data_IF_999036934026
#
_entry.id   IF_999036934026
#
_cell.length_a   1.000
_cell.length_b   1.000
_cell.length_c   1.000
_cell.angle_alpha   90.00
_cell.angle_beta   90.00
_cell.angle_gamma   90.00
#
_symmetry.space_group_name_H-M   'P 1'
#
loop_
_entity.id
_entity.type
_entity.pdbx_description
1 polymer ?
#
# COMPACT_ATOMS: atom_id res chain seq x y z
N UNK A 1 -8.46 -0.72 32.98
CA UNK A 1 -8.94 -1.14 34.30
C UNK A 1 -8.41 0.12 35.52
N UNK A 2 -7.15 0.61 35.09
CA UNK A 2 -6.81 1.30 36.75
C UNK A 2 -7.54 2.47 36.98
N UNK A 3 -8.95 2.83 36.09
CA UNK A 3 -9.56 3.96 36.34
C UNK A 3 -10.73 3.82 37.59
N UNK A 4 -10.65 2.15 37.33
CA UNK A 4 -12.33 1.43 38.28
C UNK A 4 -11.24 0.81 39.72
N UNK A 5 -10.34 0.83 39.16
CA UNK A 5 -9.53 0.54 41.02
C UNK A 5 -9.05 1.77 41.67
N UNK A 6 -8.77 2.48 41.35
CA UNK A 6 -8.96 3.98 41.94
C UNK A 6 -10.06 4.17 42.34
N UNK A 7 -11.16 4.13 41.70
CA UNK A 7 -12.72 4.77 42.07
C UNK A 7 -12.99 3.73 43.06
N UNK A 8 -12.86 1.96 43.27
CA UNK A 8 -13.00 1.63 44.34
C UNK A 8 -12.28 1.59 45.43
N UNK A 9 -10.68 2.22 45.42
CA UNK A 9 -10.24 2.48 46.46
C UNK A 9 -11.01 3.64 47.35
N UNK A 10 -11.54 4.87 46.32
CA UNK A 10 -11.76 6.24 46.95
C UNK A 10 -13.37 5.87 47.51
N UNK A 11 -14.15 4.89 47.22
CA UNK A 11 -15.45 4.21 47.81
C UNK A 11 -14.86 3.97 49.01
N UNK A 12 -14.04 2.93 49.08
CA UNK A 12 -13.52 1.88 50.67
C UNK A 12 -12.66 2.63 51.33
N UNK A 13 -12.44 4.12 51.32
CA UNK A 13 -11.94 5.14 51.90
C UNK A 13 -13.10 6.30 52.53
N UNK A 14 -14.23 6.34 51.83
CA UNK A 14 -15.19 7.18 52.64
C UNK A 14 -16.16 6.42 53.33
N UNK A 15 -15.80 5.31 53.76
CA UNK A 15 -16.70 4.34 54.81
C UNK A 15 -16.73 4.60 55.88
N UNK A 16 -15.30 4.51 56.22
CA UNK A 16 -14.48 4.22 57.69
C UNK A 16 -13.78 5.69 58.24
N UNK A 17 -14.15 6.36 59.00
CA UNK A 17 -14.01 7.54 60.61
C UNK A 17 -14.80 8.43 60.73
N UNK A 18 -15.28 8.16 61.37
CA UNK A 18 -16.34 9.20 62.61
C UNK A 18 -15.17 10.48 62.88
N UNK A 19 -13.67 9.79 62.55
CA UNK A 19 -12.39 11.31 62.58
C UNK A 19 -11.43 11.74 62.08
N UNK A 20 -12.34 13.36 61.68
CA UNK A 20 -11.90 14.05 60.40
C UNK A 20 -10.41 13.94 61.42
N UNK A 21 -8.99 13.43 60.76
CA UNK A 21 -7.90 13.68 60.74
C UNK A 21 -7.15 13.97 59.42
N UNK A 22 -6.64 15.83 59.89
CA UNK A 22 -6.40 16.47 58.78
C UNK A 22 -5.45 15.52 57.55
N UNK A 23 -4.96 14.64 58.06
CA UNK A 23 -4.03 13.63 57.30
C UNK A 23 -4.47 13.21 56.22
N UNK A 24 -5.97 12.59 56.44
CA UNK A 24 -7.14 11.60 55.29
C UNK A 24 -7.31 12.91 54.27
N UNK A 25 -7.78 14.09 55.07
CA UNK A 25 -8.59 14.95 54.12
C UNK A 25 -7.62 15.65 53.56
N UNK A 26 -6.12 16.05 53.68
CA UNK A 26 -5.08 16.26 52.66
C UNK A 26 -4.81 15.29 51.56
N UNK A 27 -5.18 14.14 51.75
CA UNK A 27 -4.39 13.13 50.63
C UNK A 27 -5.56 13.03 49.73
N UNK A 28 -7.14 13.10 50.15
CA UNK A 28 -8.05 13.29 49.27
C UNK A 28 -8.04 14.33 48.16
N UNK A 29 -8.13 15.82 48.66
CA UNK A 29 -7.54 16.83 48.02
C UNK A 29 -6.37 16.24 46.84
N UNK A 30 -4.97 16.00 47.42
CA UNK A 30 -3.97 16.03 46.69
C UNK A 30 -4.38 14.92 45.42
N UNK A 31 -4.79 13.87 45.54
CA UNK A 31 -5.43 12.72 44.88
C UNK A 31 -6.59 13.00 43.75
N UNK A 32 -7.53 13.67 44.09
CA UNK A 32 -8.01 15.00 43.11
C UNK A 32 -7.69 15.27 41.92
N UNK A 33 -6.25 16.32 42.91
CA UNK A 33 -5.56 17.91 42.18
C UNK A 33 -4.95 16.61 40.89
N UNK A 34 -4.25 15.65 41.06
CA UNK A 34 -3.72 14.61 40.43
C UNK A 34 -4.60 14.18 39.20
N UNK A 35 -5.89 13.54 39.55
CA UNK A 35 -6.88 13.18 38.99
C UNK A 35 -7.47 13.55 37.78
N UNK A 36 -7.10 15.28 38.51
CA UNK A 36 -7.73 16.58 37.35
C UNK A 36 -6.73 16.53 36.53
N UNK A 37 -5.52 17.11 36.99
CA UNK A 37 -4.50 17.07 36.37
C UNK A 37 -4.35 16.05 35.29
N UNK A 38 -4.32 14.58 35.44
CA UNK A 38 -4.17 13.85 34.34
C UNK A 38 -5.44 13.24 33.92
N UNK A 39 -6.75 14.08 33.94
CA UNK A 39 -7.51 14.22 32.98
C UNK A 39 -7.26 15.40 31.99
N UNK A 40 -6.81 16.49 32.51
CA UNK A 40 -6.83 17.93 31.05
C UNK A 40 -5.63 17.41 30.26
N UNK A 41 -4.46 16.43 31.28
CA UNK A 41 -3.40 15.99 30.33
C UNK A 41 -3.87 15.12 29.51
N UNK A 42 -4.99 13.62 29.39
CA UNK A 42 -5.58 13.28 28.62
C UNK A 42 -6.63 13.75 27.64
N UNK A 43 -7.07 15.07 27.91
CA UNK A 43 -7.77 15.41 27.05
C UNK A 43 -7.08 16.54 26.02
N UNK A 44 -6.12 17.10 26.01
CA UNK A 44 -5.27 17.60 25.45
C UNK A 44 -4.22 16.66 24.83
N UNK A 45 -4.16 15.43 25.20
CA UNK A 45 -3.37 14.22 23.86
C UNK A 45 -4.55 13.58 23.55
N UNK A 46 -5.45 13.47 23.09
CA UNK A 46 -6.84 13.32 22.31
C UNK A 46 -6.92 14.28 21.47
N UNK A 47 -7.01 15.56 22.07
CA UNK A 47 -6.57 16.72 21.21
C UNK A 47 -5.43 16.67 19.81
N UNK A 48 -4.67 16.54 20.80
CA UNK A 48 -3.08 16.24 19.62
C UNK A 48 -3.22 15.21 18.63
N UNK A 49 -3.68 13.83 19.10
CA UNK A 49 -3.72 12.45 18.44
C UNK A 49 -5.03 12.78 17.21
N UNK A 50 -6.01 13.94 17.40
CA UNK A 50 -7.47 14.11 16.53
C UNK A 50 -6.65 14.76 15.84
N UNK A 51 -5.56 16.13 15.98
CA UNK A 51 -5.02 16.66 15.20
C UNK A 51 -3.72 15.48 13.82
N UNK A 52 -3.16 14.93 14.60
CA UNK A 52 -2.28 14.26 13.54
C UNK A 52 -3.03 13.32 12.73
N UNK A 53 -3.86 12.67 13.00
CA UNK A 53 -4.88 12.18 12.49
C UNK A 53 -5.27 12.83 10.68
N UNK A 54 -5.91 13.90 11.16
CA UNK A 54 -6.10 14.82 10.04
C UNK A 54 -5.13 15.09 9.55
N UNK A 55 -4.10 15.54 9.87
CA UNK A 55 -3.19 15.74 9.23
C UNK A 55 -2.03 15.02 8.00
N UNK A 56 -2.32 13.68 8.86
CA UNK A 56 -1.66 12.17 8.43
C UNK A 56 -3.01 12.23 6.65
N UNK A 57 -4.30 12.07 7.36
CA UNK A 57 -5.47 11.36 6.16
C UNK A 57 -5.09 13.09 5.01
N UNK A 58 -4.72 14.20 5.06
CA UNK A 58 -4.91 15.06 4.24
C UNK A 58 -3.51 14.89 3.51
N UNK A 59 -2.11 14.72 3.94
CA UNK A 59 -0.83 14.30 3.64
C UNK A 59 -1.15 13.05 2.94
N UNK A 60 -1.64 11.90 2.99
CA UNK A 60 -1.77 10.93 2.36
C UNK A 60 -2.80 11.09 1.35
N UNK A 61 -3.98 11.84 1.03
CA UNK A 61 -4.31 12.30 0.10
C UNK A 61 -3.96 13.01 -0.56
N UNK A 62 -2.82 13.91 -0.35
CA UNK A 62 -2.08 14.78 -1.38
C UNK A 62 -0.96 13.66 -2.11
N UNK A 63 -0.22 13.06 -1.55
CA UNK A 63 0.41 12.08 -1.97
C UNK A 63 0.10 11.17 -2.75
N UNK A 64 -1.27 10.53 -2.69
CA UNK A 64 -2.33 9.45 -3.90
C UNK A 64 -2.47 10.09 -5.30
N UNK A 65 -3.21 11.45 -4.90
CA UNK A 65 -3.27 12.63 -6.13
C UNK A 65 -1.98 12.87 -6.75
N UNK A 66 -1.03 12.72 -6.01
CA UNK A 66 0.47 13.58 -7.06
C UNK A 66 0.83 11.73 -7.21
N UNK A 67 0.60 10.43 -6.83
CA UNK A 67 0.97 9.62 -7.71
C UNK A 67 -0.31 9.00 -8.86
N UNK A 68 -1.38 9.64 -8.59
CA UNK A 68 -1.93 9.18 -9.71
C UNK A 68 -1.95 9.99 -10.77
N UNK A 69 -1.12 11.49 -10.82
CA UNK A 69 -1.16 12.31 -11.74
C UNK A 69 0.29 12.11 -12.68
N UNK A 70 1.36 11.76 -11.75
CA UNK A 70 2.80 10.94 -12.00
C UNK A 70 2.58 9.96 -13.42
N UNK A 71 1.67 8.80 -12.59
CA UNK A 71 0.98 7.50 -13.65
C UNK A 71 0.53 7.74 -14.46
N UNK A 72 -0.61 8.80 -14.67
CA UNK A 72 -1.21 9.39 -15.88
C UNK A 72 0.30 9.82 -16.78
N UNK A 73 0.86 11.02 -16.65
CA UNK A 73 2.06 11.29 -17.01
C UNK A 73 3.18 10.71 -17.68
N UNK A 74 3.60 9.68 -16.91
CA UNK A 74 4.14 8.62 -17.61
C UNK A 74 3.27 7.41 -18.15
N UNK A 75 2.17 7.52 -18.42
CA UNK A 75 0.72 6.72 -19.40
C UNK A 75 1.72 7.21 -20.56
N UNK A 76 0.93 8.37 -20.66
CA UNK A 76 0.99 9.44 -21.66
C UNK A 76 2.22 9.87 -22.80
N UNK A 77 3.41 10.31 -21.80
CA UNK A 77 4.45 11.28 -22.32
C UNK A 77 6.05 10.21 -22.17
N UNK A 78 5.46 8.88 -21.09
CA UNK A 78 6.20 7.66 -21.02
C UNK A 78 7.37 7.24 -22.64
N UNK A 79 8.68 6.87 -22.31
CA UNK A 79 9.71 6.67 -23.85
C UNK A 79 9.26 5.26 -23.50
N UNK A 80 9.64 4.72 -24.33
CA UNK A 80 9.62 2.81 -24.35
C UNK A 80 10.77 2.51 -24.16
N UNK A 81 11.82 3.27 -23.98
CA UNK A 81 13.28 3.56 -23.32
C UNK A 81 13.51 3.50 -22.23
N UNK A 82 12.88 3.79 -21.23
CA UNK A 82 12.78 4.77 -19.89
C UNK A 82 12.81 3.52 -18.98
N UNK A 83 13.98 3.72 -18.19
CA UNK A 83 13.95 2.56 -17.14
C UNK A 83 13.43 2.94 -15.80
N UNK A 84 12.36 3.80 -15.79
CA UNK A 84 11.47 4.20 -14.98
C UNK A 84 10.27 4.57 -16.17
N UNK A 85 9.14 3.78 -15.80
CA UNK A 85 7.65 3.85 -16.53
C UNK A 85 6.54 3.41 -15.57
N UNK A 86 5.73 2.74 -16.21
CA UNK A 86 4.63 2.03 -15.98
C UNK A 86 4.54 0.69 -15.90
N UNK A 87 4.50 -0.44 -15.16
CA UNK A 87 4.34 -1.82 -15.24
C UNK A 87 2.98 -1.91 -14.94
N UNK A 88 1.78 -3.06 -15.55
CA UNK A 88 0.49 -3.17 -15.69
C UNK A 88 0.73 -4.81 -14.87
N UNK A 89 0.98 -4.49 -13.53
CA UNK A 89 0.85 -5.79 -12.25
C UNK A 89 -0.07 -6.57 -12.67
N UNK A 90 0.68 -7.71 -12.79
CA UNK A 90 -0.60 -9.20 -13.18
C UNK A 90 -1.21 -9.02 -14.43
N UNK A 91 -0.93 -8.54 -15.25
CA UNK A 91 -0.71 -8.28 -16.54
C UNK A 91 0.16 -9.11 -17.38
N UNK A 92 0.46 -10.70 -18.43
CA UNK A 92 1.33 -11.49 -19.13
C UNK A 92 1.71 -10.25 -19.90
N UNK A 93 3.05 -9.81 -19.76
CA UNK A 93 3.95 -8.76 -20.95
C UNK A 93 3.67 -10.28 -22.35
N UNK A 94 2.85 -9.42 -23.43
CA UNK A 94 2.39 -10.08 -24.40
C UNK A 94 3.71 -10.22 -25.45
N UNK A 95 4.89 -9.59 -25.19
CA UNK A 95 5.96 -9.81 -26.34
C UNK A 95 6.63 -10.91 -25.30
N UNK A 96 6.44 -11.11 -24.07
CA UNK A 96 7.53 -12.61 -23.38
C UNK A 96 6.58 -13.61 -24.03
N UNK A 97 5.89 -13.51 -23.37
CA UNK A 97 4.77 -14.55 -23.98
C UNK A 97 4.79 -15.01 -24.92
N UNK A 98 4.45 -14.05 -26.44
CA UNK A 98 4.55 -14.63 -27.54
C UNK A 98 5.85 -15.46 -28.20
N UNK A 99 6.57 -14.75 -27.15
CA UNK A 99 7.69 -15.32 -27.38
C UNK A 99 8.03 -17.12 -27.16
N UNK A 100 7.94 -17.12 -25.67
CA UNK A 100 7.73 -18.06 -25.01
C UNK A 100 6.87 -18.90 -26.20
N UNK A 101 5.68 -18.65 -26.69
CA UNK A 101 4.22 -19.25 -27.06
C UNK A 101 4.95 -19.99 -28.51
N UNK A 102 5.88 -19.02 -29.02
CA UNK A 102 6.37 -19.22 -30.49
C UNK A 102 7.78 -20.94 -30.08
N UNK A 103 8.29 -21.03 -29.29
CA UNK A 103 9.12 -21.92 -29.19
C UNK A 103 8.02 -23.19 -28.66
N UNK A 104 7.01 -23.07 -27.96
CA UNK A 104 5.92 -23.89 -28.11
C UNK A 104 5.48 -24.52 -29.07
N UNK A 105 4.92 -23.47 -29.78
CA UNK A 105 3.86 -23.59 -31.16
C UNK A 105 4.34 -23.02 -32.07
N UNK A 106 6.16 -23.70 -33.00
CA UNK A 106 6.30 -23.25 -33.88
C UNK A 106 5.37 -24.04 -35.12
N UNK A 107 5.20 -22.82 -36.34
CA UNK A 107 4.12 -23.05 -37.31
C UNK A 107 3.50 -21.16 -38.21
N UNK A 108 2.98 -21.37 -39.31
CA UNK A 108 2.23 -20.26 -39.11
C UNK A 108 1.16 -19.75 -38.53
N UNK A 109 0.21 -20.73 -37.66
CA UNK A 109 -0.56 -20.43 -36.89
C UNK A 109 0.12 -19.79 -35.65
N UNK A 110 1.03 -19.54 -35.27
CA UNK A 110 1.76 -19.21 -34.11
C UNK A 110 1.43 -18.28 -33.10
N UNK A 111 1.31 -17.21 -34.12
CA UNK A 111 0.67 -15.57 -33.52
C UNK A 111 -0.48 -15.60 -33.08
N UNK A 112 -1.75 -16.35 -34.05
CA UNK A 112 -2.45 -16.50 -33.19
C UNK A 112 -3.15 -17.82 -32.35
N UNK A 113 -2.18 -18.56 -31.93
CA UNK A 113 -1.98 -19.58 -30.82
C UNK A 113 -1.82 -18.78 -29.60
N UNK A 114 -0.94 -17.75 -29.95
CA UNK A 114 0.41 -17.18 -29.13
C UNK A 114 -0.87 -16.49 -28.61
N UNK A 115 -1.99 -15.30 -28.75
CA UNK A 115 -2.71 -14.29 -28.57
C UNK A 115 -4.07 -15.14 -28.14
N UNK A 116 -4.61 -16.54 -28.90
CA UNK A 116 -5.64 -17.29 -27.99
C UNK A 116 -4.77 -17.64 -26.62
N UNK A 117 -4.03 -18.24 -26.48
CA UNK A 117 -3.38 -18.56 -25.09
C UNK A 117 -2.77 -17.41 -23.96
N UNK A 118 -2.79 -16.21 -24.49
CA UNK A 118 -2.63 -15.20 -23.62
C UNK A 118 -3.72 -14.92 -22.99
N UNK A 119 -5.27 -14.44 -24.00
CA UNK A 119 -6.01 -14.07 -23.52
C UNK A 119 -7.04 -15.24 -22.22
N UNK A 120 -6.34 -16.47 -23.16
CA UNK A 120 -7.26 -17.58 -21.85
C UNK A 120 -6.58 -17.76 -20.76
N UNK A 121 -4.86 -16.99 -20.56
CA UNK A 121 -4.07 -17.52 -19.10
C UNK A 121 -4.53 -15.94 -18.20
N UNK A 122 -5.12 -15.16 -18.99
CA UNK A 122 -5.46 -13.86 -18.19
C UNK A 122 -6.67 -14.16 -17.73
N UNK A 123 -7.20 -14.92 -18.77
CA UNK A 123 -8.92 -14.95 -17.56
C UNK A 123 -9.07 -16.22 -16.94
N UNK A 124 -8.11 -16.75 -16.89
CA UNK A 124 -7.71 -18.24 -15.46
C UNK A 124 -6.98 -17.01 -14.57
N UNK A 125 -6.23 -16.52 -14.64
CA UNK A 125 -5.01 -15.72 -14.02
C UNK A 125 -6.29 -14.90 -12.42
N UNK A 126 -6.91 -14.53 -13.21
CA UNK A 126 -8.32 -13.41 -12.91
C UNK A 126 -9.45 -14.65 -11.62
N UNK A 127 -9.66 -15.88 -11.71
CA UNK A 127 -10.20 -16.59 -11.01
C UNK A 127 -9.61 -16.81 -9.95
N UNK A 128 -10.04 -16.95 -8.53
CA UNK A 128 -9.80 -17.11 -7.43
C UNK A 128 -9.48 -18.38 -6.78
N UNK A 129 -9.87 -19.37 -7.73
CA UNK A 129 -10.35 -20.51 -7.51
C UNK A 129 -8.89 -21.12 -8.44
N UNK A 130 -8.58 -20.55 -9.52
CA UNK A 130 -7.73 -21.40 -10.36
C UNK A 130 -5.94 -21.41 -9.56
N UNK A 131 -5.56 -22.92 -9.79
CA UNK A 131 -4.37 -23.13 -9.05
C UNK A 131 -3.51 -23.48 -9.60
N UNK A 132 -2.55 -22.91 -10.26
CA UNK A 132 -1.68 -23.16 -11.44
C UNK A 132 -1.35 -24.23 -11.42
N UNK A 133 -1.10 -25.55 -10.29
CA UNK A 133 -0.23 -26.54 -9.42
C UNK A 133 -0.15 -27.62 -10.39
N UNK A 134 -1.38 -28.09 -10.83
CA UNK A 134 -2.01 -29.44 -11.42
C UNK A 134 -1.71 -29.24 -12.68
N UNK A 135 -1.75 -28.58 -13.48
CA UNK A 135 -1.49 -29.15 -15.06
C UNK A 135 -0.70 -27.58 -15.72
N UNK A 136 0.38 -27.78 -16.48
CA UNK A 136 1.44 -27.78 -17.34
C UNK A 136 2.92 -27.31 -16.79
N UNK A 137 3.96 -27.98 -17.70
CA UNK A 137 5.07 -28.43 -17.64
C UNK A 137 5.37 -27.47 -18.70
N UNK A 138 5.13 -26.02 -18.88
CA UNK A 138 5.74 -25.49 -20.27
C UNK A 138 6.06 -23.79 -19.92
N UNK A 139 7.02 -23.80 -20.62
CA UNK A 139 8.23 -22.35 -19.80
C UNK A 139 6.93 -20.89 -19.98
N UNK A 140 5.87 -20.78 -20.14
CA UNK A 140 4.99 -19.96 -19.76
C UNK A 140 4.43 -19.87 -18.31
N UNK A 141 4.66 -20.76 -17.51
CA UNK A 141 4.37 -21.21 -15.98
C UNK A 141 4.98 -19.68 -15.69
N UNK A 142 5.97 -19.90 -15.52
CA UNK A 142 6.73 -18.90 -14.71
C UNK A 142 6.05 -17.41 -15.02
N UNK A 143 6.14 -16.78 -16.11
CA UNK A 143 5.28 -15.95 -16.35
C UNK A 143 3.94 -15.62 -15.79
N UNK A 144 3.23 -16.33 -15.96
CA UNK A 144 2.21 -16.86 -15.09
C UNK A 144 1.88 -17.46 -13.50
N UNK A 145 3.25 -17.74 -12.96
CA UNK A 145 3.13 -17.54 -11.94
C UNK A 145 3.59 -16.09 -11.03
N UNK A 146 4.10 -15.33 -11.97
CA UNK A 146 4.73 -14.07 -11.96
C UNK A 146 3.29 -13.05 -11.40
N UNK A 147 2.34 -13.54 -12.82
CA UNK A 147 1.16 -12.82 -12.77
C UNK A 147 0.44 -12.64 -11.43
N UNK A 148 0.45 -13.89 -11.04
CA UNK A 148 -0.81 -14.44 -10.26
C UNK A 148 0.16 -14.04 -9.26
N UNK A 149 1.38 -14.66 -8.59
CA UNK A 149 1.97 -13.95 -7.40
C UNK A 149 1.90 -11.91 -7.13
N UNK A 150 1.98 -11.52 -8.63
CA UNK A 150 2.03 -10.15 -8.36
C UNK A 150 0.40 -9.65 -8.51
N UNK A 151 -0.93 -10.15 -8.83
CA UNK A 151 -2.06 -10.03 -8.43
C UNK A 151 -2.19 -10.34 -6.87
N UNK A 152 -2.05 -11.27 -6.30
CA UNK A 152 -2.02 -11.69 -5.30
C UNK A 152 -1.35 -10.52 -3.94
N UNK A 153 -0.34 -10.09 -4.64
CA UNK A 153 0.71 -9.12 -3.57
C UNK A 153 -0.38 -8.08 -3.38
N UNK A 154 -0.18 -7.32 -4.74
CA UNK A 154 -0.60 -5.80 -5.20
C UNK A 154 -2.33 -5.44 -5.31
N UNK A 155 -2.87 -6.72 -5.74
CA UNK A 155 -4.35 -6.36 -5.65
C UNK A 155 -5.20 -7.52 -5.38
N UNK A 156 -5.19 -8.38 -3.81
CA UNK A 156 -5.55 -9.89 -3.97
C UNK A 156 -7.19 -10.01 -3.59
N UNK A 157 -8.04 -8.85 -3.85
CA UNK A 157 -9.67 -8.64 -3.69
C UNK A 157 -10.11 -8.35 -4.81
N UNK A 158 -9.09 -7.81 -5.81
CA UNK A 158 -9.84 -6.73 -6.85
C UNK A 158 -9.74 -7.76 -8.09
N UNK A 159 -8.44 -8.71 -7.72
CA UNK A 159 -7.96 -9.01 -9.13
C UNK A 159 -7.98 -8.80 -10.46
N UNK A 160 -7.47 -7.65 -10.71
CA UNK A 160 -6.99 -6.86 -11.87
C UNK A 160 -6.23 -6.18 -11.84
N UNK A 161 -5.59 -5.92 -13.03
CA UNK A 161 -4.39 -5.25 -13.57
C UNK A 161 -4.11 -3.90 -12.83
N UNK A 162 -3.30 -3.68 -11.83
CA UNK A 162 -3.16 -2.58 -11.11
C UNK A 162 -1.74 -1.86 -12.43
N UNK A 163 -1.82 -0.60 -12.72
CA UNK A 163 -1.06 -0.08 -12.85
C UNK A 163 0.05 0.71 -11.84
N UNK A 164 1.73 0.68 -11.56
CA UNK A 164 2.30 0.69 -10.60
C UNK A 164 3.39 1.53 -11.64
N UNK A 165 4.29 2.70 -10.78
CA UNK A 165 5.03 3.05 -11.15
C UNK A 165 6.83 2.06 -11.06
N UNK A 166 7.06 2.07 -12.14
CA UNK A 166 8.17 0.86 -11.74
C UNK A 166 9.75 0.89 -12.62
N UNK A 167 10.73 0.75 -11.37
CA UNK A 167 11.96 1.10 -11.77
C UNK A 167 12.47 -0.09 -12.65
N UNK A 168 12.57 -0.34 -14.27
CA UNK A 168 13.02 -1.53 -14.77
C UNK A 168 14.33 -2.36 -14.89
N UNK A 169 15.54 -1.11 -14.47
CA UNK A 169 16.60 -1.34 -13.89
C UNK A 169 16.45 -2.33 -12.94
N UNK A 170 16.27 -1.46 -11.82
CA UNK A 170 15.99 -2.52 -10.67
C UNK A 170 15.24 -3.63 -10.65
N UNK A 171 14.43 -3.70 -11.34
CA UNK A 171 13.56 -4.70 -11.14
C UNK A 171 11.98 -4.84 -10.11
N UNK A 172 11.64 -3.43 -10.09
CA UNK A 172 11.04 -3.25 -8.36
C UNK A 172 10.47 -2.35 -8.81
N UNK A 173 9.71 -1.63 -7.57
CA UNK A 173 8.12 -0.58 -7.45
C UNK A 173 9.23 0.36 -7.36
N UNK A 174 9.08 1.74 -8.31
CA UNK A 174 9.82 2.86 -8.13
C UNK A 174 9.40 4.01 -6.91
N UNK A 175 10.32 4.71 -5.77
CA UNK A 175 9.61 4.99 -4.86
C UNK A 175 8.80 6.71 -5.70
N UNK A 176 8.70 7.27 -5.16
CA UNK A 176 7.68 8.64 -5.27
C UNK A 176 9.09 10.15 -6.08
N UNK A 177 10.06 9.66 -5.09
CA UNK A 177 11.18 10.69 -5.17
C UNK A 177 11.84 10.42 -6.38
N UNK A 178 12.20 8.69 -6.78
CA UNK A 178 13.29 8.66 -8.13
C UNK A 178 12.49 8.90 -8.94
N UNK A 179 10.67 8.87 -9.28
CA UNK A 179 10.00 9.13 -10.34
C UNK A 179 9.90 10.50 -10.61
N UNK A 180 9.88 11.27 -9.52
CA UNK A 180 10.11 12.87 -9.77
C UNK A 180 11.75 13.39 -10.11
N UNK A 181 12.83 12.81 -9.55
CA UNK A 181 13.74 13.53 -10.25
C UNK A 181 14.08 12.61 -11.26
N UNK A 182 14.20 11.50 -12.03
CA UNK A 182 13.52 10.84 -13.61
C UNK A 182 13.15 11.84 -13.97
N UNK A 183 11.76 12.43 -13.94
CA UNK A 183 11.01 13.33 -14.63
C UNK A 183 11.46 14.78 -14.82
N UNK A 184 12.16 15.82 -13.56
CA UNK A 184 12.89 16.54 -13.55
C UNK A 184 14.20 16.44 -14.53
N UNK A 185 14.91 15.44 -14.79
CA UNK A 185 16.11 15.32 -15.21
C UNK A 185 15.80 15.16 -17.03
N UNK A 186 14.74 14.61 -17.31
CA UNK A 186 14.31 14.60 -18.51
C UNK A 186 13.84 15.94 -19.44
N UNK A 187 12.73 16.37 -18.18
CA UNK A 187 12.99 18.10 -18.51
C UNK A 187 13.90 18.89 -19.09
N UNK A 188 14.86 18.75 -17.86
CA UNK A 188 15.79 19.64 -18.10
C UNK A 188 16.59 19.04 -19.38
N UNK A 189 16.67 17.96 -19.37
CA UNK A 189 17.63 17.75 -20.73
C UNK A 189 17.24 17.83 -22.00
N UNK A 190 15.71 17.97 -21.87
CA UNK A 190 14.81 18.50 -23.30
C UNK A 190 15.30 20.33 -23.53
N UNK A 191 15.20 20.95 -22.56
CA UNK A 191 15.31 22.33 -22.60
C UNK A 191 16.39 22.86 -22.73
N UNK A 192 17.51 22.12 -23.02
CA UNK A 192 19.24 22.16 -23.32
C UNK A 192 19.12 21.92 -24.88
N UNK A 193 18.75 20.97 -25.75
CA UNK A 193 18.45 20.63 -26.82
C UNK A 193 17.56 21.91 -27.57
N UNK A 194 16.82 22.54 -26.94
CA UNK A 194 16.12 23.97 -27.64
C UNK A 194 16.72 25.11 -26.91
#
# INVERSE_FOLDING_TARGET
>A
MEIKEMKAKLEAMSCNSDSKDSASEKKIVELNSQLQEKMDEMDFMESSNQILVIKERKSNDQLQEIRKELINGLLEHGGPRAHIGIKRMGELDPKAFSNACKQIFPGDNAKVNAALLCSKWEAEIKKPEWHPLDVVRIGGKEMVTTALLEINEDNPSGRYPVAEMWNFKEGQKAALKEVVQFVLKQWKTHKRKH
#
